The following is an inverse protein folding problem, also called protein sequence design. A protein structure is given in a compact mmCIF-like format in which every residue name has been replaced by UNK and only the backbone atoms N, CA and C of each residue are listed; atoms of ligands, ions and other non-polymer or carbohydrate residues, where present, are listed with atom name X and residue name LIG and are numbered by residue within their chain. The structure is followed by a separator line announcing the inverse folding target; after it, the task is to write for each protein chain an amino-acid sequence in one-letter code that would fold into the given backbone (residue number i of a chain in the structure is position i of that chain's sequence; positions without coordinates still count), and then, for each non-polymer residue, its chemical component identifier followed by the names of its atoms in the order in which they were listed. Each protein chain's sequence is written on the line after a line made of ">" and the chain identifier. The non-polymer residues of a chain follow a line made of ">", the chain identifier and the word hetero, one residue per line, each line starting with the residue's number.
data_IF_150234641981
#
_entry.id   IF_150234641981
#
_cell.length_a   1.000
_cell.length_b   1.000
_cell.length_c   1.000
_cell.angle_alpha   90.00
_cell.angle_beta   90.00
_cell.angle_gamma   90.00
#
_symmetry.space_group_name_H-M   'P 1'
#
loop_
_entity.id
_entity.type
_entity.pdbx_description
1 polymer ?
#
# COMPACT_ATOMS: atom_id res chain seq x y z
N UNK A 1 3.83 18.55 -9.52
CA UNK A 1 4.82 17.97 -8.70
C UNK A 1 5.96 17.47 -9.20
N UNK A 2 7.00 17.62 -8.51
CA UNK A 2 8.43 16.92 -9.14
C UNK A 2 8.27 15.49 -9.34
N UNK A 3 8.60 14.74 -10.35
CA UNK A 3 8.79 13.40 -10.66
C UNK A 3 10.14 12.65 -9.91
N UNK A 4 10.69 13.48 -9.21
CA UNK A 4 12.34 13.36 -8.75
C UNK A 4 11.87 12.55 -7.04
N UNK A 5 10.79 13.22 -6.58
CA UNK A 5 10.75 12.97 -5.01
C UNK A 5 9.59 12.43 -4.90
N UNK A 6 8.82 10.95 -4.67
CA UNK A 6 7.44 10.85 -3.75
C UNK A 6 7.44 10.97 -2.93
N UNK A 7 6.24 12.59 -2.29
CA UNK A 7 5.77 12.86 -1.09
C UNK A 7 4.61 12.58 -0.59
N UNK A 8 4.65 11.14 -0.16
CA UNK A 8 3.52 10.30 0.47
C UNK A 8 3.20 10.87 1.29
N UNK A 9 1.85 10.69 1.17
CA UNK A 9 0.70 11.04 2.68
C UNK A 9 -0.24 10.03 3.52
N UNK A 10 0.39 9.93 4.95
CA UNK A 10 -0.18 9.45 5.56
C UNK A 10 -1.53 9.66 6.52
N UNK A 11 -1.32 10.31 7.85
CA UNK A 11 -2.32 10.80 8.53
C UNK A 11 -2.97 12.08 7.82
N UNK A 12 -2.26 12.53 6.96
CA UNK A 12 -2.96 14.05 6.01
C UNK A 12 -4.00 12.98 5.61
N UNK A 13 -4.16 11.46 4.72
CA UNK A 13 -5.25 10.88 4.10
C UNK A 13 -6.22 10.25 4.86
N UNK A 14 -5.35 9.05 5.75
CA UNK A 14 -5.76 8.48 6.51
C UNK A 14 -6.22 7.41 5.84
N UNK A 15 -6.16 6.71 4.34
CA UNK A 15 -6.72 5.90 3.51
C UNK A 15 -8.06 5.89 3.35
N UNK A 16 -8.41 7.61 3.31
CA UNK A 16 -9.37 7.94 3.06
C UNK A 16 -10.27 8.85 1.63
N UNK A 17 -11.46 8.22 0.75
CA UNK A 17 -11.94 9.05 -0.24
C UNK A 17 -11.53 10.54 -0.24
N UNK A 18 -12.60 10.85 0.76
CA UNK A 18 -12.66 12.49 0.76
C UNK A 18 -11.21 12.96 0.54
N UNK A 19 -10.29 12.87 1.62
CA UNK A 19 -9.59 13.02 2.43
C UNK A 19 -8.23 13.07 0.91
N UNK A 20 -8.21 11.92 0.06
CA UNK A 20 -7.81 11.79 -0.69
C UNK A 20 -8.34 13.19 -1.95
N UNK A 21 -9.39 13.31 -2.67
CA UNK A 21 -9.67 14.26 -3.24
C UNK A 21 -9.57 15.46 -2.67
N UNK A 22 -9.76 15.53 -1.89
CA UNK A 22 -9.16 17.09 -1.17
C UNK A 22 -7.76 17.50 -1.38
N UNK A 23 -6.91 16.07 -1.25
CA UNK A 23 -5.49 16.44 -1.25
C UNK A 23 -5.06 16.23 -2.80
N UNK A 24 -5.64 15.79 -3.41
CA UNK A 24 -5.37 16.02 -5.19
C UNK A 24 -5.67 17.45 -5.57
N UNK A 25 -6.72 17.90 -5.27
CA UNK A 25 -7.81 19.37 -5.88
C UNK A 25 -6.18 20.39 -4.97
N UNK A 26 -6.02 19.92 -3.67
CA UNK A 26 -4.98 21.03 -2.97
C UNK A 26 -3.38 21.03 -4.31
N UNK A 27 -3.51 19.90 -4.70
CA UNK A 27 -1.62 18.95 -4.63
C UNK A 27 -1.18 18.99 -3.68
N UNK A 28 -1.70 18.39 -2.49
CA UNK A 28 -0.99 18.48 -1.23
C UNK A 28 0.29 17.47 -1.26
N UNK A 29 0.39 16.10 -1.68
CA UNK A 29 0.95 15.21 -1.86
C UNK A 29 1.26 14.50 -3.74
N UNK A 30 1.89 13.73 -3.81
CA UNK A 30 1.90 12.63 -4.68
C UNK A 30 2.02 10.98 -4.87
N UNK A 31 1.52 10.67 -3.65
CA UNK A 31 1.89 9.48 -3.70
C UNK A 31 1.10 9.27 -1.99
N UNK A 32 0.14 8.11 -1.62
CA UNK A 32 -0.90 7.83 -0.70
C UNK A 32 -0.25 6.30 -0.15
N UNK A 33 -0.02 6.34 1.30
CA UNK A 33 0.31 5.69 2.55
C UNK A 33 -0.98 4.81 2.82
N UNK A 34 -1.06 3.72 1.91
CA UNK A 34 -2.21 2.89 2.08
C UNK A 34 -2.43 1.52 3.44
N UNK A 35 -3.39 1.90 4.29
CA UNK A 35 -3.44 0.99 5.53
C UNK A 35 -5.04 0.43 5.18
N UNK A 36 -5.07 -0.88 5.01
CA UNK A 36 -6.42 -1.20 4.45
C UNK A 36 -7.71 -0.85 5.94
N UNK A 37 -6.85 -1.33 7.06
CA UNK A 37 -8.10 -1.23 8.31
C UNK A 37 -7.89 0.34 9.10
N UNK A 38 -7.81 1.07 7.70
CA UNK A 38 -8.23 2.70 8.25
C UNK A 38 -9.46 3.08 7.62
N UNK A 39 -9.40 2.59 6.38
CA UNK A 39 -10.76 2.36 5.38
C UNK A 39 -12.04 1.33 6.13
N UNK A 40 -11.90 0.35 6.37
CA UNK A 40 -12.70 -0.62 6.84
C UNK A 40 -12.76 -1.62 6.13
N UNK A 41 -12.98 -1.73 5.30
CA UNK A 41 -13.31 -2.75 4.08
C UNK A 41 -12.17 -2.72 3.11
N UNK A 42 -12.18 -4.01 2.29
CA UNK A 42 -11.25 -4.39 1.20
C UNK A 42 -11.87 -3.05 0.22
N UNK A 43 -12.95 -3.56 -0.01
CA UNK A 43 -13.59 -2.86 -1.45
C UNK A 43 -13.39 -1.17 -1.17
N UNK A 44 -13.40 -0.63 0.09
CA UNK A 44 -13.63 0.90 0.25
C UNK A 44 -12.20 0.83 0.15
N UNK A 45 -11.12 0.12 0.08
CA UNK A 45 -9.26 0.72 0.31
C UNK A 45 -9.05 0.35 -1.30
N UNK A 46 -10.05 -0.28 -2.37
CA UNK A 46 -10.00 -0.43 -3.52
C UNK A 46 -10.04 0.48 -4.25
N UNK A 47 -11.23 1.20 -3.56
CA UNK A 47 -11.84 2.64 -4.46
C UNK A 47 -10.95 4.13 -4.25
N UNK A 48 -10.52 3.76 -3.12
CA UNK A 48 -8.97 4.51 -2.57
C UNK A 48 -7.96 4.71 -3.11
N UNK A 49 -7.53 3.37 -3.53
CA UNK A 49 -6.39 3.31 -4.48
C UNK A 49 -6.81 3.28 -6.00
N UNK A 50 -7.81 3.17 -6.66
CA UNK A 50 -8.58 3.38 -7.79
C UNK A 50 -8.22 4.87 -7.64
N UNK A 51 -9.23 5.86 -6.76
CA UNK A 51 -8.63 7.64 -6.96
C UNK A 51 -7.29 7.67 -7.16
N UNK A 52 -6.52 7.01 -6.62
CA UNK A 52 -5.05 7.68 -6.48
C UNK A 52 -4.09 7.44 -7.85
N UNK A 53 -4.82 6.36 -8.23
CA UNK A 53 -4.47 5.46 -9.57
C UNK A 53 -4.23 7.15 -10.79
N UNK A 54 -5.93 7.03 -10.70
CA UNK A 54 -6.39 8.29 -11.38
C UNK A 54 -5.70 9.68 -11.34
N UNK A 55 -5.05 9.79 -10.49
CA UNK A 55 -4.98 11.12 -10.82
C UNK A 55 -2.90 10.87 -10.37
N UNK A 56 -2.72 9.95 -10.83
CA UNK A 56 -1.19 9.46 -11.26
C UNK A 56 -0.37 9.53 -9.89
N UNK A 57 -0.81 8.72 -8.79
CA UNK A 57 -0.23 8.91 -7.64
C UNK A 57 0.48 7.81 -7.16
N UNK A 58 1.85 7.29 -6.43
CA UNK A 58 2.08 6.21 -5.66
C UNK A 58 1.45 5.62 -4.99
N UNK A 59 1.12 4.48 -5.18
CA UNK A 59 0.61 3.42 -4.14
C UNK A 59 1.67 3.01 -3.10
N UNK A 60 1.39 3.09 -1.73
CA UNK A 60 2.42 2.19 -0.75
C UNK A 60 1.64 1.63 0.32
N UNK A 61 1.75 0.45 0.02
CA UNK A 61 0.87 -0.38 1.06
C UNK A 61 1.58 -0.55 2.43
N UNK A 62 0.96 -0.22 3.57
CA UNK A 62 2.00 -0.57 4.83
C UNK A 62 1.33 -1.25 5.37
N UNK A 63 1.99 -1.94 6.62
CA UNK A 63 1.67 -2.36 8.04
C UNK A 63 1.45 -1.58 9.18
N UNK A 64 0.85 -1.81 9.99
CA UNK A 64 0.57 -0.71 11.54
C UNK A 64 1.45 -0.97 12.62
N UNK A 65 1.35 -0.38 13.34
CA UNK A 65 2.70 -0.57 14.66
C UNK A 65 2.74 -1.68 15.44
N UNK A 66 1.53 -2.05 15.32
CA UNK A 66 1.16 -3.33 16.28
C UNK A 66 0.52 -4.42 15.23
N UNK A 67 1.26 -5.45 14.97
CA UNK A 67 1.02 -6.56 13.52
C UNK A 67 0.75 -7.75 14.51
N UNK A 68 0.24 -8.38 13.07
CA UNK A 68 0.20 -9.81 13.30
C UNK A 68 0.68 -10.84 12.58
N UNK A 69 1.11 -12.06 13.07
CA UNK A 69 1.56 -12.91 12.00
C UNK A 69 0.64 -13.07 10.57
N UNK A 70 -0.27 -12.40 10.60
CA UNK A 70 -1.05 -12.69 9.02
C UNK A 70 0.00 -12.16 7.86
N UNK A 71 0.03 -12.11 6.94
CA UNK A 71 0.37 -11.92 5.57
C UNK A 71 -0.02 -11.17 4.46
N UNK A 72 -1.49 -11.03 4.95
CA UNK A 72 -2.39 -10.29 4.04
C UNK A 72 -1.97 -9.67 2.96
N UNK A 73 -1.32 -8.32 3.79
CA UNK A 73 -0.97 -7.37 3.21
C UNK A 73 0.07 -7.38 2.23
N UNK A 74 1.14 -8.36 2.13
CA UNK A 74 1.59 -9.19 1.26
C UNK A 74 0.83 -9.57 -0.19
N UNK A 75 0.01 -10.52 -0.14
CA UNK A 75 -1.02 -10.91 -0.97
C UNK A 75 -1.56 -9.25 -1.91
N UNK A 76 -2.18 -8.52 -0.43
CA UNK A 76 -2.91 -7.25 -0.86
C UNK A 76 -2.13 -6.40 -2.18
N UNK A 77 -0.58 -5.98 -1.47
CA UNK A 77 0.11 -5.33 -2.26
C UNK A 77 0.38 -5.75 -3.58
N UNK A 78 0.75 -7.37 -3.54
CA UNK A 78 1.02 -7.25 -5.30
C UNK A 78 -0.35 -7.48 -5.63
N UNK A 79 -1.65 -7.97 -5.66
CA UNK A 79 -2.67 -7.97 -6.20
C UNK A 79 -3.17 -6.62 -7.01
N UNK A 80 -2.63 -5.52 -5.64
CA UNK A 80 -3.33 -4.58 -6.10
C UNK A 80 -2.17 -3.51 -7.22
N UNK A 81 -1.01 -4.46 -7.13
CA UNK A 81 0.30 -3.44 -8.08
C UNK A 81 1.03 -2.46 -7.27
N UNK A 82 0.83 -2.49 -6.21
CA UNK A 82 1.94 -1.28 -5.50
C UNK A 82 2.54 -1.43 -5.91
N UNK A 83 3.22 0.30 -6.06
CA UNK A 83 4.58 0.71 -6.24
C UNK A 83 5.62 0.48 -5.14
N UNK A 84 5.22 0.20 -4.12
CA UNK A 84 5.91 -0.12 -3.00
C UNK A 84 5.55 -0.51 -1.77
N UNK A 85 6.34 -0.94 -0.66
CA UNK A 85 5.87 -2.22 0.27
C UNK A 85 5.88 -1.75 1.35
N UNK A 86 5.41 -1.27 2.94
CA UNK A 86 6.61 -0.78 4.18
C UNK A 86 6.07 -1.84 4.95
N UNK A 87 6.51 -2.77 5.28
CA UNK A 87 6.25 -4.42 6.19
C UNK A 87 6.91 -4.08 7.46
N UNK A 88 7.80 -3.13 7.49
CA UNK A 88 8.71 -3.03 8.73
C UNK A 88 10.31 -3.47 8.60
N UNK A 89 11.10 -3.26 10.00
CA UNK A 89 12.30 -3.75 9.64
C UNK A 89 12.08 -5.14 9.09
N UNK A 90 13.21 -6.25 8.15
CA UNK A 90 13.32 -7.33 8.18
C UNK A 90 13.76 -8.03 9.70
N UNK A 91 12.91 -7.91 10.77
CA UNK A 91 13.22 -8.30 12.32
C UNK A 91 11.71 -8.35 12.86
N UNK A 92 11.45 -9.58 13.78
CA UNK A 92 10.71 -9.60 14.48
C UNK A 92 9.43 -10.35 13.60
N UNK A 93 8.67 -11.74 14.07
CA UNK A 93 8.39 -12.48 13.27
C UNK A 93 7.06 -11.79 12.68
N UNK A 94 6.18 -11.13 12.83
CA UNK A 94 5.07 -10.31 12.22
C UNK A 94 5.78 -9.74 10.76
N UNK A 95 7.14 -9.09 11.24
CA UNK A 95 7.32 -8.16 9.65
C UNK A 95 7.91 -9.32 9.11
N UNK A 96 8.89 -10.22 9.37
CA UNK A 96 9.50 -11.20 8.47
C UNK A 96 8.25 -12.19 8.10
N UNK A 97 7.17 -12.34 8.28
CA UNK A 97 5.86 -13.53 7.52
C UNK A 97 5.74 -12.66 6.42
N UNK A 98 5.79 -11.05 6.27
CA UNK A 98 5.04 -10.77 4.76
C UNK A 98 5.80 -10.93 3.85
N UNK A 99 7.33 -10.44 4.15
CA UNK A 99 8.43 -10.86 3.56
C UNK A 99 8.51 -12.18 2.61
N UNK A 100 8.48 -12.79 3.65
CA UNK A 100 9.25 -14.80 3.49
C UNK A 100 7.52 -14.66 2.24
N UNK A 101 6.01 -13.96 2.97
CA UNK A 101 5.14 -14.41 1.79
C UNK A 101 5.64 -13.88 0.50
N UNK A 102 5.97 -12.57 0.38
CA UNK A 102 6.30 -12.00 -1.01
C UNK A 102 7.20 -12.91 -2.00
N UNK A 103 8.06 -13.33 -1.18
CA UNK A 103 9.11 -14.81 -1.85
C UNK A 103 8.79 -15.69 -2.47
N UNK A 104 7.55 -15.99 -1.22
CA UNK A 104 6.46 -17.23 -1.82
C UNK A 104 5.72 -16.87 -3.32
N UNK A 105 4.83 -15.79 -3.02
CA UNK A 105 4.66 -15.22 -4.12
C UNK A 105 5.22 -15.20 -5.66
N UNK A 106 6.57 -14.70 -5.43
CA UNK A 106 7.69 -14.42 -6.17
C UNK A 106 7.55 -15.95 -7.03
N UNK A 107 8.01 -16.69 -6.19
CA UNK A 107 8.49 -18.15 -6.75
C UNK A 107 7.02 -19.05 -7.19
N UNK A 108 5.60 -18.37 -6.80
CA UNK A 108 4.56 -19.05 -7.55
C UNK A 108 4.36 -18.66 -8.94
N UNK A 109 4.71 -16.94 -9.61
CA UNK A 109 4.46 -16.13 -10.24
C UNK A 109 5.65 -16.93 -11.70
N UNK A 110 6.72 -17.07 -11.19
CA UNK A 110 8.01 -17.26 -11.53
C UNK A 110 7.84 -19.17 -12.40
N UNK A 111 7.09 -19.98 -11.68
CA UNK A 111 6.72 -21.07 -12.01
C UNK A 111 5.75 -21.24 -13.46
N UNK A 112 4.99 -20.15 -12.68
CA UNK A 112 3.75 -19.83 -14.04
C UNK A 112 4.16 -19.78 -15.47
N UNK A 113 5.41 -18.91 -15.34
CA UNK A 113 6.38 -18.56 -16.79
C UNK A 113 6.67 -19.49 -17.18
N UNK A 114 7.18 -20.75 -16.61
CA UNK A 114 7.52 -22.18 -17.21
C UNK A 114 6.41 -22.99 -18.42
#
# INVERSE_FOLDING_TARGET
>A
MSDQLTIVGDDLLTTNAQRLEKAVSEKACNGILVKPNQAGTVTETLKVIKMARDANWKINTSHRGGETNDWFIADFACGIGSDYAKFGAPSRGERVVKYNRLLSIEAELLQKKQ
#
